data_IF_136434278012
#
_entry.id   IF_136434278012
#
_cell.length_a   1.000
_cell.length_b   1.000
_cell.length_c   1.000
_cell.angle_alpha   90.00
_cell.angle_beta   90.00
_cell.angle_gamma   90.00
#
_symmetry.space_group_name_H-M   'P 1'
#
loop_
_entity.id
_entity.type
_entity.pdbx_description
1 polymer ?
#
# COMPACT_ATOMS: atom_id res chain seq x y z
N UNK A 1 -3.71 -21.99 21.85
CA UNK A 1 -4.58 -20.12 21.77
C UNK A 1 -4.25 -19.57 20.67
N UNK A 2 -5.45 -18.96 19.91
CA UNK A 2 -5.37 -18.24 18.29
C UNK A 2 -4.71 -17.00 18.09
N UNK A 3 -4.44 -16.60 18.82
CA UNK A 3 -4.01 -15.25 19.37
C UNK A 3 -3.54 -14.20 17.61
N UNK A 4 -2.77 -15.16 17.33
CA UNK A 4 -2.22 -14.59 16.03
C UNK A 4 -2.95 -14.53 14.80
N UNK A 5 -3.88 -15.65 14.74
CA UNK A 5 -5.14 -15.88 14.07
C UNK A 5 -6.05 -14.09 14.41
N UNK A 6 -6.65 -14.11 15.58
CA UNK A 6 -7.33 -12.78 15.57
C UNK A 6 -6.26 -11.24 15.76
N UNK A 7 -4.94 -11.23 15.63
CA UNK A 7 -4.24 -10.31 14.97
C UNK A 7 -4.67 -9.81 13.82
N UNK A 8 -4.38 -10.88 13.10
CA UNK A 8 -4.39 -10.86 11.75
C UNK A 8 -5.58 -10.52 10.97
N UNK A 9 -6.54 -11.04 12.00
CA UNK A 9 -8.26 -10.81 11.20
C UNK A 9 -8.07 -9.76 11.44
N UNK A 10 -8.29 -8.88 12.35
CA UNK A 10 -8.38 -7.80 12.60
C UNK A 10 -7.12 -6.72 12.00
N UNK A 11 -5.81 -7.08 11.66
CA UNK A 11 -5.16 -6.16 11.05
C UNK A 11 -5.80 -6.21 9.54
N UNK A 12 -6.18 -7.60 8.89
CA UNK A 12 -6.65 -7.44 7.75
C UNK A 12 -7.85 -6.89 7.16
N UNK A 13 -8.35 -6.44 8.59
CA UNK A 13 -10.20 -6.02 8.74
C UNK A 13 -9.47 -4.75 8.58
N UNK A 14 -8.59 -3.73 9.35
CA UNK A 14 -8.34 -2.17 9.46
C UNK A 14 -7.62 -2.43 8.01
N UNK A 15 -6.78 -3.10 7.48
CA UNK A 15 -6.13 -2.99 6.10
C UNK A 15 -7.44 -2.94 4.78
N UNK A 16 -8.29 -3.35 4.84
CA UNK A 16 -9.29 -3.39 3.74
C UNK A 16 -10.10 -2.00 3.86
N UNK A 17 -10.31 -1.50 5.22
CA UNK A 17 -11.62 -0.26 5.66
C UNK A 17 -10.29 0.71 5.46
N UNK A 18 -9.15 0.96 5.55
CA UNK A 18 -8.06 1.92 5.36
C UNK A 18 -8.09 2.22 3.54
N UNK A 19 -7.89 0.68 3.08
CA UNK A 19 -7.96 0.72 1.23
C UNK A 19 -9.50 1.17 0.50
N UNK A 20 -10.67 0.69 1.57
CA UNK A 20 -11.51 1.08 0.77
C UNK A 20 -11.83 2.83 1.20
N UNK A 21 -11.60 3.43 2.05
CA UNK A 21 -11.28 4.84 2.64
C UNK A 21 -10.48 5.65 1.52
N UNK A 22 -9.66 5.25 1.29
CA UNK A 22 -8.36 5.67 0.18
C UNK A 22 -8.98 5.38 -1.59
N UNK A 23 -10.31 4.77 -2.02
CA UNK A 23 -10.31 4.26 -2.99
C UNK A 23 -9.56 3.57 -3.57
N UNK A 24 -8.86 2.67 -3.42
CA UNK A 24 -8.05 1.39 -3.59
C UNK A 24 -9.09 0.56 -4.58
N UNK A 25 -8.02 -0.59 -5.02
CA UNK A 25 -8.76 -1.37 -6.45
C UNK A 25 -10.11 -1.95 -5.56
N UNK A 26 -11.29 -1.94 -5.72
CA UNK A 26 -12.05 -2.98 -4.99
C UNK A 26 -11.39 -4.54 -5.13
N UNK A 27 -10.79 -5.30 -5.56
CA UNK A 27 -10.41 -6.32 -5.76
C UNK A 27 -9.16 -6.57 -4.74
N UNK A 28 -8.70 -5.62 -4.36
CA UNK A 28 -7.59 -5.97 -3.41
C UNK A 28 -8.43 -5.79 -1.81
N UNK A 29 -9.28 -4.65 -1.66
CA UNK A 29 -10.41 -4.83 -0.27
C UNK A 29 -10.53 -5.79 -0.49
N UNK A 30 -11.45 -6.41 -1.00
CA UNK A 30 -11.95 -8.12 -1.08
C UNK A 30 -11.50 -8.81 -0.76
N UNK A 31 -9.98 -8.94 -1.21
CA UNK A 31 -9.17 -9.50 -0.98
C UNK A 31 -8.42 -9.88 0.40
N UNK A 32 -8.44 -8.82 1.33
CA UNK A 32 -8.01 -8.66 2.48
C UNK A 32 -9.11 -9.16 3.54
N UNK A 33 -10.69 -8.62 3.00
CA UNK A 33 -11.86 -8.91 3.92
C UNK A 33 -11.95 -10.43 4.14
N UNK A 34 -11.62 -11.17 2.66
CA UNK A 34 -11.41 -12.40 2.33
C UNK A 34 -10.46 -13.44 3.15
N UNK A 35 -9.33 -13.06 2.89
CA UNK A 35 -8.26 -13.79 3.99
C UNK A 35 -8.36 -13.06 5.24
N UNK A 36 -9.06 -12.41 5.92
CA UNK A 36 -9.80 -12.00 7.44
C UNK A 36 -10.87 -13.10 7.75
N UNK A 37 -11.47 -13.57 6.71
CA UNK A 37 -12.58 -14.34 6.98
C UNK A 37 -12.02 -15.72 7.13
N UNK A 38 -11.36 -16.01 6.28
CA UNK A 38 -10.27 -17.41 6.37
C UNK A 38 -9.82 -17.88 7.35
N UNK A 39 -8.90 -16.75 7.76
CA UNK A 39 -8.29 -16.56 9.12
C UNK A 39 -8.74 -17.18 10.29
N UNK A 40 -10.05 -16.53 10.56
CA UNK A 40 -11.38 -16.65 11.33
C UNK A 40 -11.62 -17.86 11.08
N UNK A 41 -11.57 -18.61 10.21
CA UNK A 41 -12.01 -19.40 10.20
C UNK A 41 -11.55 -20.83 10.25
N UNK A 42 -10.17 -20.70 10.27
CA UNK A 42 -9.31 -21.51 10.53
C UNK A 42 -8.98 -22.46 12.11
N UNK A 43 -8.76 -23.18 12.23
CA UNK A 43 -9.45 -24.17 13.59
C UNK A 43 -8.04 -24.12 14.53
N UNK A 44 -6.73 -24.16 13.35
CA UNK A 44 -4.86 -23.94 13.86
C UNK A 44 -4.56 -22.73 14.02
N UNK A 45 -3.68 -22.89 14.70
CA UNK A 45 -2.93 -21.29 14.67
C UNK A 45 -2.25 -21.49 13.56
N UNK A 46 -2.06 -20.18 12.60
CA UNK A 46 -2.02 -19.83 11.41
C UNK A 46 -0.35 -19.83 11.58
N UNK A 47 0.51 -19.84 12.64
CA UNK A 47 2.40 -20.07 12.83
C UNK A 47 2.50 -21.51 12.45
N UNK A 48 1.29 -22.17 12.72
CA UNK A 48 1.76 -23.72 12.76
C UNK A 48 1.54 -23.98 10.83
N UNK A 49 0.32 -23.81 10.06
CA UNK A 49 0.24 -23.89 8.86
C UNK A 49 1.63 -23.12 8.28
N UNK A 50 2.47 -22.07 8.29
CA UNK A 50 3.33 -21.16 7.86
C UNK A 50 4.31 -22.49 8.37
N UNK A 51 4.93 -22.94 9.36
CA UNK A 51 5.67 -23.91 9.79
C UNK A 51 6.05 -25.05 8.65
N UNK A 52 4.71 -25.02 8.25
CA UNK A 52 4.83 -26.03 7.31
C UNK A 52 4.63 -25.88 5.96
N UNK A 53 4.63 -24.48 5.74
CA UNK A 53 4.86 -23.84 4.15
C UNK A 53 3.27 -23.79 3.56
N UNK A 54 2.55 -23.78 4.65
CA UNK A 54 0.78 -23.91 3.79
C UNK A 54 -0.20 -23.13 3.80
N UNK A 55 0.73 -21.92 3.79
CA UNK A 55 -0.24 -20.77 3.79
C UNK A 55 -0.93 -20.66 2.73
N UNK A 56 -0.29 -20.92 1.77
CA UNK A 56 -0.94 -20.36 0.19
C UNK A 56 -2.17 -21.91 -0.18
N UNK A 57 -2.82 -22.67 0.65
CA UNK A 57 -2.84 -23.68 0.54
C UNK A 57 -4.84 -23.48 1.44
N UNK A 58 -3.96 -22.70 2.66
CA UNK A 58 -5.71 -21.57 2.91
C UNK A 58 -6.41 -20.75 1.62
N UNK A 59 -7.42 -21.18 1.24
CA UNK A 59 -8.56 -20.62 0.24
C UNK A 59 -8.83 -19.31 0.74
N UNK A 60 -8.21 -18.15 -0.17
CA UNK A 60 -8.27 -16.88 0.34
C UNK A 60 -6.81 -16.02 0.17
N UNK A 61 -5.79 -17.24 0.60
CA UNK A 61 -4.31 -16.46 0.70
C UNK A 61 -3.45 -16.85 -0.27
N UNK A 62 -3.34 -15.68 -0.97
CA UNK A 62 -1.95 -16.06 -2.53
C UNK A 62 -0.89 -16.12 -2.07
N UNK A 63 0.30 -15.69 -2.78
CA UNK A 63 1.09 -15.08 -2.28
C UNK A 63 1.56 -14.07 -1.53
N UNK A 64 1.01 -13.35 -2.16
CA UNK A 64 1.29 -11.56 -1.71
C UNK A 64 0.61 -11.37 0.17
N UNK A 65 -0.41 -12.02 0.16
CA UNK A 65 -0.97 -12.18 1.87
C UNK A 65 -0.21 -13.38 2.15
N UNK A 66 0.52 -14.32 1.89
CA UNK A 66 1.28 -15.00 2.34
C UNK A 66 2.39 -14.50 2.99
N UNK A 67 3.10 -13.83 2.36
CA UNK A 67 4.24 -12.85 2.91
C UNK A 67 4.19 -12.15 3.90
N UNK A 68 3.17 -11.46 3.68
CA UNK A 68 2.56 -10.33 5.11
C UNK A 68 2.28 -11.37 6.27
N UNK A 69 1.96 -12.36 6.12
CA UNK A 69 1.65 -13.57 7.41
C UNK A 69 2.63 -13.34 7.69
N UNK A 70 3.53 -13.99 6.95
CA UNK A 70 5.10 -14.46 7.19
C UNK A 70 5.80 -13.46 8.43
N UNK A 71 5.68 -12.07 7.44
CA UNK A 71 6.04 -10.85 7.86
C UNK A 71 5.87 -10.37 9.45
N UNK A 72 4.02 -11.02 9.89
CA UNK A 72 4.03 -10.32 10.79
C UNK A 72 4.25 -11.51 11.99
N UNK A 73 4.73 -12.80 11.59
CA UNK A 73 4.96 -13.81 12.81
C UNK A 73 6.23 -13.84 12.82
N UNK A 74 7.23 -13.30 12.03
CA UNK A 74 8.47 -13.04 12.45
C UNK A 74 8.82 -11.67 13.82
N UNK A 75 7.81 -10.66 12.41
CA UNK A 75 8.44 -9.26 13.19
C UNK A 75 6.95 -8.61 13.86
N UNK A 76 6.21 -8.75 14.46
CA UNK A 76 4.85 -8.87 14.82
C UNK A 76 4.18 -7.56 14.16
N UNK A 77 4.47 -7.02 13.15
CA UNK A 77 3.91 -5.47 11.90
C UNK A 77 3.95 -6.47 11.06
N UNK A 78 3.10 -5.73 9.87
CA UNK A 78 3.26 -5.45 8.72
C UNK A 78 3.19 -4.34 7.99
N UNK A 79 4.38 -4.28 7.54
CA UNK A 79 4.95 -2.90 6.85
C UNK A 79 3.61 -2.16 6.45
N UNK A 80 3.10 -2.82 5.12
CA UNK A 80 2.31 -1.78 4.31
C UNK A 80 0.85 -1.63 5.22
N UNK A 81 0.80 -2.18 6.31
CA UNK A 81 -0.34 -1.88 7.34
C UNK A 81 0.00 -0.17 8.15
N UNK A 82 1.04 -0.18 8.61
CA UNK A 82 1.73 0.42 9.48
C UNK A 82 1.95 1.60 8.10
N UNK A 83 1.96 1.72 7.29
CA UNK A 83 2.35 3.02 6.17
C UNK A 83 0.77 3.65 6.26
N UNK A 84 -0.64 2.54 5.85
CA UNK A 84 -2.19 2.68 5.55
C UNK A 84 -2.34 3.38 7.11
N UNK A 85 -1.72 3.68 7.89
CA UNK A 85 -2.28 4.03 9.35
C UNK A 85 -1.80 5.25 9.35
N UNK A 86 -0.62 5.72 8.76
CA UNK A 86 0.09 6.98 9.16
C UNK A 86 -0.62 7.56 7.87
N UNK A 87 -0.93 8.96 8.56
CA UNK A 87 -1.55 9.99 7.91
C UNK A 87 -0.78 10.55 6.55
N UNK A 88 -0.81 10.82 5.41
CA UNK A 88 0.19 11.47 4.17
C UNK A 88 -0.59 13.17 5.15
N UNK A 89 1.11 13.76 4.44
CA UNK A 89 1.37 15.46 4.85
C UNK A 89 0.12 15.89 3.80
N UNK A 90 -0.43 17.11 4.18
CA UNK A 90 -1.99 17.91 3.32
C UNK A 90 -0.99 17.91 1.87
N UNK A 91 0.34 18.48 1.89
CA UNK A 91 1.10 19.26 0.54
C UNK A 91 1.14 17.74 -0.28
N UNK A 92 1.36 16.74 0.32
CA UNK A 92 1.89 15.17 -0.44
C UNK A 92 0.46 14.80 -0.80
N UNK A 93 -0.91 14.86 -0.16
CA UNK A 93 -1.87 14.01 -0.42
C UNK A 93 -2.42 15.37 -1.77
N UNK A 94 -2.06 16.42 -1.90
CA UNK A 94 -2.66 17.82 -3.29
C UNK A 94 -2.07 16.96 -4.28
N UNK A 95 -0.71 16.03 -4.03
CA UNK A 95 -0.41 15.43 -5.17
C UNK A 95 -1.34 14.85 -6.37
N UNK A 96 -2.17 14.18 -5.72
CA UNK A 96 -3.34 13.64 -6.16
C UNK A 96 -3.81 14.19 -7.34
N UNK A 97 -3.61 15.50 -7.30
CA UNK A 97 -4.97 16.73 -8.32
C UNK A 97 -3.31 16.61 -9.63
N UNK A 98 -2.20 16.41 -9.53
CA UNK A 98 -1.06 16.34 -10.84
C UNK A 98 -1.83 15.50 -11.68
N UNK A 99 -1.05 16.41 -12.93
CA UNK A 99 -1.57 14.97 -14.38
C UNK A 99 -1.24 13.71 -14.13
N UNK A 100 -1.84 12.27 -14.27
CA UNK A 100 -1.39 11.25 -14.25
C UNK A 100 -1.38 10.41 -12.59
N UNK A 101 -1.11 11.21 -11.45
CA UNK A 101 -0.77 10.91 -10.25
C UNK A 101 -2.43 10.69 -9.66
N UNK A 102 -2.78 9.41 -9.09
CA UNK A 102 -3.51 8.94 -8.70
C UNK A 102 -3.06 9.29 -6.96
N UNK A 103 -4.44 8.47 -6.13
CA UNK A 103 -4.45 8.46 -4.65
C UNK A 103 -3.37 7.34 -4.28
N UNK A 104 -3.79 6.43 -4.61
CA UNK A 104 -2.43 5.09 -4.56
C UNK A 104 -1.20 5.32 -4.73
N UNK A 105 -0.74 5.71 -6.13
CA UNK A 105 0.21 6.13 -6.61
C UNK A 105 1.19 7.42 -5.64
N UNK A 106 1.09 8.22 -5.39
CA UNK A 106 1.08 9.38 -4.25
C UNK A 106 1.83 8.49 -3.15
N UNK A 107 0.72 7.68 -2.75
CA UNK A 107 0.90 6.62 -1.53
C UNK A 107 2.38 5.71 -1.27
N UNK A 108 2.24 5.56 -2.64
CA UNK A 108 3.92 4.57 -2.82
C UNK A 108 4.85 5.39 -3.21
N UNK A 109 4.98 6.66 -3.86
CA UNK A 109 5.80 7.49 -4.10
C UNK A 109 6.62 8.09 -2.61
N UNK A 110 5.81 8.19 -1.82
CA UNK A 110 5.71 8.80 -0.21
C UNK A 110 6.40 7.66 0.23
N UNK A 111 5.64 6.62 0.78
CA UNK A 111 6.16 5.23 1.69
C UNK A 111 7.35 4.40 1.03
N UNK A 112 7.13 4.19 -0.42
CA UNK A 112 8.17 3.09 -0.77
C UNK A 112 9.04 4.01 -1.42
N UNK A 113 9.21 5.20 -2.21
CA UNK A 113 10.39 5.40 -2.86
C UNK A 113 10.64 6.76 -2.17
N UNK A 114 10.36 6.94 -0.84
CA UNK A 114 10.64 8.66 -0.13
C UNK A 114 10.43 9.76 -1.21
N UNK A 115 9.84 10.00 -1.70
CA UNK A 115 9.65 10.93 -2.27
C UNK A 115 8.64 12.06 -1.50
N UNK A 116 9.52 13.10 -0.99
CA UNK A 116 8.35 13.77 0.18
C UNK A 116 8.48 14.85 -0.29
N UNK A 117 9.09 15.81 -1.12
CA UNK A 117 8.92 17.14 -1.33
C UNK A 117 8.58 17.21 -2.70
N UNK A 118 7.88 18.44 -3.54
CA UNK A 118 7.65 18.75 -4.73
C UNK A 118 9.04 18.79 -5.66
N UNK A 119 10.14 19.13 -5.14
CA UNK A 119 11.81 18.99 -6.05
C UNK A 119 12.27 17.77 -5.54
N UNK A 120 11.58 16.32 -5.23
CA UNK A 120 12.39 14.81 -4.87
C UNK A 120 11.37 14.27 -5.96
N UNK A 121 10.34 14.98 -5.99
CA UNK A 121 9.43 14.56 -7.14
C UNK A 121 9.65 14.74 -8.99
N UNK A 122 10.12 16.03 -8.95
CA UNK A 122 10.38 16.40 -10.13
C UNK A 122 11.60 15.47 -10.71
N UNK A 123 12.77 15.21 -9.69
CA UNK A 123 13.86 14.95 -10.10
C UNK A 123 13.61 13.63 -10.25
N UNK A 124 12.53 12.84 -9.58
CA UNK A 124 11.88 11.27 -9.83
C UNK A 124 11.57 10.88 -11.65
N UNK A 125 10.73 12.35 -11.57
CA UNK A 125 10.46 12.43 -13.28
C UNK A 125 11.27 12.36 -13.91
N UNK A 126 12.44 13.37 -13.80
CA UNK A 126 13.33 13.88 -14.86
C UNK A 126 14.48 12.57 -14.81
N UNK A 127 14.35 11.31 -14.00
CA UNK A 127 15.12 10.45 -14.27
C UNK A 127 14.32 9.16 -14.84
N UNK A 128 12.90 9.59 -15.18
CA UNK A 128 12.27 8.41 -16.11
C UNK A 128 11.83 7.09 -15.68
N UNK A 129 12.00 7.30 -13.98
CA UNK A 129 11.88 6.28 -13.74
C UNK A 129 10.07 5.82 -13.67
N UNK A 130 9.32 6.96 -13.29
CA UNK A 130 7.79 7.08 -13.59
C UNK A 130 7.39 6.18 -14.50
N UNK A 131 7.63 6.07 -15.88
CA UNK A 131 7.58 4.66 -16.85
C UNK A 131 7.56 3.60 -16.63
N UNK A 132 8.43 3.27 -15.77
CA UNK A 132 8.64 1.83 -15.14
C UNK A 132 7.85 1.70 -14.20
N UNK A 133 6.74 2.62 -13.76
CA UNK A 133 5.43 2.21 -12.73
C UNK A 133 4.15 1.97 -13.78
N UNK A 134 3.90 0.53 -13.43
CA UNK A 134 2.28 0.51 -13.98
C UNK A 134 1.20 1.04 -14.02
N UNK A 135 1.29 1.77 -12.50
CA UNK A 135 0.19 2.78 -11.89
C UNK A 135 0.15 4.09 -12.62
N UNK A 136 1.37 4.08 -13.41
CA UNK A 136 1.24 5.89 -13.85
C UNK A 136 1.03 6.03 -15.24
N UNK A 137 0.05 6.46 -15.48
CA UNK A 137 -1.06 6.56 -16.74
C UNK A 137 -1.10 8.30 -17.53
N UNK A 138 -0.48 8.76 -17.51
CA UNK A 138 0.01 9.92 -17.72
C UNK A 138 1.14 10.41 -18.93
N UNK A 139 1.61 11.71 -19.37
CA UNK A 139 2.77 12.37 -19.67
C UNK A 139 3.67 12.95 -18.60
N UNK A 140 5.42 12.04 -18.58
CA UNK A 140 5.73 12.54 -17.82
C UNK A 140 5.94 14.03 -18.06
N UNK A 141 6.19 14.35 -19.40
CA UNK A 141 6.36 15.99 -19.37
C UNK A 141 5.27 17.03 -18.89
N UNK A 142 4.08 16.86 -19.20
CA UNK A 142 2.92 17.16 -18.58
C UNK A 142 3.21 16.96 -17.16
N UNK A 143 3.59 15.94 -16.49
CA UNK A 143 3.54 16.20 -15.13
C UNK A 143 4.28 16.76 -14.45
N UNK A 144 5.91 16.82 -15.20
CA UNK A 144 7.07 17.74 -14.84
C UNK A 144 6.68 19.34 -14.92
N UNK A 145 5.90 19.59 -15.84
CA UNK A 145 5.35 20.96 -15.92
C UNK A 145 4.93 21.73 -15.01
N UNK A 146 3.52 20.81 -14.26
CA UNK A 146 2.90 21.11 -13.59
C UNK A 146 3.24 20.94 -12.15
N UNK A 147 4.75 20.25 -11.74
CA UNK A 147 5.14 20.21 -10.87
C UNK A 147 6.10 21.11 -10.83
N UNK A 148 6.69 21.70 -11.62
CA UNK A 148 7.47 22.84 -11.83
C UNK A 148 6.71 24.26 -11.78
N UNK A 149 5.40 24.37 -12.10
CA UNK A 149 4.66 25.20 -11.89
C UNK A 149 4.50 25.55 -10.62
N UNK A 150 4.16 24.69 -9.87
CA UNK A 150 3.50 24.26 -8.37
C UNK A 150 4.90 24.51 -7.53
N UNK A 151 5.86 24.43 -8.07
CA UNK A 151 7.34 24.72 -7.06
C UNK A 151 7.47 26.24 -6.83
N UNK A 152 7.09 26.73 -7.98
CA UNK A 152 7.78 28.08 -8.45
C UNK A 152 5.95 29.16 -7.58
N UNK A 153 5.00 27.99 -7.38
CA UNK A 153 3.77 29.24 -7.04
C UNK A 153 3.92 29.13 -5.05
N UNK A 154 4.82 27.92 -5.25
CA UNK A 154 4.80 27.85 -3.41
C UNK A 154 6.65 28.48 -2.94
N UNK A 155 7.27 29.59 -3.89
CA UNK A 155 8.39 29.65 -3.50
C UNK A 155 7.56 31.66 -3.92
N UNK A 156 6.74 31.75 -3.89
CA UNK A 156 5.92 33.30 -3.85
C UNK A 156 5.33 33.13 -2.41
#
# INVERSE_FOLDING_TARGET
>A
MQDNNQHLVAIFRSMADLLSAQRANPYRVRAYRHAADALLALEEDVAVVAQRQGLEEIDGIGTDLAKKIEEFLETGKIRSYEELKTPLPEEVKSWATLPGLSDSLVFYLYFRLSIKTLPDLAQLIQSHLLRTLPSFSGSEETLLQAVQQRIQNHEH
#
